data_IF_664615789392
#
_entry.id   IF_664615789392
#
_cell.length_a   1.000
_cell.length_b   1.000
_cell.length_c   1.000
_cell.angle_alpha   90.00
_cell.angle_beta   90.00
_cell.angle_gamma   90.00
#
_symmetry.space_group_name_H-M   'P 1'
#
loop_
_entity.id
_entity.type
_entity.pdbx_description
1 polymer ?
#
# COMPACT_ATOMS: atom_id res chain seq x y z
N UNK A 1 0.87 15.26 -4.54
CA UNK A 1 0.90 14.47 -3.35
C UNK A 1 0.89 12.86 -3.73
N UNK A 2 2.08 12.49 -3.11
CA UNK A 2 2.32 11.26 -3.47
C UNK A 2 1.98 9.88 -2.35
N UNK A 3 2.32 8.45 -2.55
CA UNK A 3 2.63 7.44 -1.66
C UNK A 3 3.78 6.54 -2.05
N UNK A 4 4.66 5.94 -0.92
CA UNK A 4 5.81 5.52 -1.17
C UNK A 4 5.22 4.14 -0.07
N UNK A 5 5.21 2.64 -0.94
CA UNK A 5 5.14 1.50 -0.19
C UNK A 5 6.14 0.70 -0.27
N UNK A 6 6.43 0.11 0.62
CA UNK A 6 7.74 -1.07 0.97
C UNK A 6 6.93 -1.82 1.73
N UNK A 7 7.07 -3.36 1.52
CA UNK A 7 6.77 -4.66 1.50
C UNK A 7 8.27 -5.57 2.10
N UNK A 8 8.44 -6.48 2.33
CA UNK A 8 8.98 -7.31 2.36
C UNK A 8 8.42 -8.71 1.99
N UNK A 9 9.21 -9.50 0.81
CA UNK A 9 8.75 -10.71 0.26
C UNK A 9 8.33 -11.33 1.84
N UNK A 10 7.19 -12.16 1.45
CA UNK A 10 6.77 -13.47 2.45
C UNK A 10 5.77 -14.71 1.16
N UNK A 11 6.77 -15.61 1.15
CA UNK A 11 6.49 -16.29 0.43
C UNK A 11 5.74 -16.43 -0.62
N UNK A 12 6.58 -15.88 -1.54
CA UNK A 12 6.81 -14.88 -2.76
C UNK A 12 5.55 -13.96 -3.22
N UNK A 13 5.00 -12.99 -1.96
CA UNK A 13 3.52 -11.85 -1.88
C UNK A 13 4.58 -11.42 -1.35
N UNK A 14 3.46 -10.20 -1.35
CA UNK A 14 3.87 -9.23 -0.17
C UNK A 14 3.22 -9.48 1.47
N UNK A 15 3.82 -8.90 2.36
CA UNK A 15 2.90 -8.87 3.97
C UNK A 15 1.63 -9.21 3.97
N UNK A 16 0.94 -9.60 4.52
CA UNK A 16 -0.40 -9.29 5.02
C UNK A 16 -0.45 -8.28 5.76
N UNK A 17 0.96 -7.83 6.75
CA UNK A 17 0.19 -6.59 7.54
C UNK A 17 0.59 -5.26 6.35
N UNK A 18 1.09 -5.40 5.35
CA UNK A 18 1.20 -4.24 4.02
C UNK A 18 -0.62 -4.15 3.54
N UNK A 19 -1.05 -5.32 3.46
CA UNK A 19 -2.48 -5.92 2.64
C UNK A 19 -3.52 -5.04 4.00
N UNK A 20 -3.03 -5.47 5.29
CA UNK A 20 -4.07 -4.86 6.09
C UNK A 20 -4.05 -3.69 5.95
N UNK A 21 -3.23 -3.06 6.07
CA UNK A 21 -2.76 -1.49 6.07
C UNK A 21 -3.77 -0.68 4.75
N UNK A 22 -3.49 -1.78 3.82
CA UNK A 22 -4.35 -0.77 2.21
C UNK A 22 -6.44 -1.30 2.65
N UNK A 23 -6.28 -2.52 3.08
CA UNK A 23 -7.44 -2.79 3.37
C UNK A 23 -8.44 -1.62 4.86
N UNK A 24 -7.58 -0.77 5.02
CA UNK A 24 -8.25 0.07 6.12
C UNK A 24 -8.17 1.20 5.54
N UNK A 25 -7.35 1.74 4.53
CA UNK A 25 -7.77 2.95 3.90
C UNK A 25 -9.07 2.86 2.97
N UNK A 26 -10.12 3.10 2.82
CA UNK A 26 -11.23 3.14 2.29
C UNK A 26 -10.94 4.28 0.99
N UNK A 27 -11.90 3.89 -0.09
CA UNK A 27 -11.97 4.72 -1.24
C UNK A 27 -12.77 6.10 -1.02
N UNK A 28 -13.25 6.34 -0.44
CA UNK A 28 -14.24 7.53 0.53
C UNK A 28 -14.31 7.66 1.76
N UNK A 29 -14.32 8.77 2.27
CA UNK A 29 -14.69 9.43 3.55
C UNK A 29 -15.45 10.60 3.54
N UNK A 30 -16.86 10.20 3.10
CA UNK A 30 -17.68 11.39 2.78
C UNK A 30 -17.31 11.86 1.56
N UNK A 31 -16.89 13.33 0.88
CA UNK A 31 -16.38 13.92 -0.21
C UNK A 31 -14.80 13.57 -0.24
N UNK A 32 -14.29 13.08 0.86
CA UNK A 32 -13.11 12.89 0.48
C UNK A 32 -12.70 11.89 0.03
N UNK A 33 -11.76 11.43 -1.11
CA UNK A 33 -10.87 10.39 -1.69
C UNK A 33 -9.83 10.07 -1.14
N UNK A 34 -9.21 9.44 -0.14
CA UNK A 34 -7.90 9.50 0.24
C UNK A 34 -6.98 9.23 -0.45
N UNK A 35 -6.92 8.01 -1.23
CA UNK A 35 -5.84 7.66 -2.30
C UNK A 35 -5.96 8.23 -3.91
N UNK A 36 -7.56 8.36 -4.34
CA UNK A 36 -7.74 8.69 -5.58
C UNK A 36 -7.06 9.70 -6.05
N UNK A 37 -6.34 10.10 -7.37
CA UNK A 37 -5.27 10.50 -7.59
C UNK A 37 -3.79 11.26 -7.94
N UNK A 38 -3.25 10.36 -6.70
CA UNK A 38 -1.80 10.71 -6.09
C UNK A 38 -1.09 9.04 -6.51
N UNK A 39 0.29 9.97 -6.92
CA UNK A 39 1.36 8.98 -7.46
C UNK A 39 1.41 7.86 -6.55
N UNK A 40 2.05 6.87 -6.63
CA UNK A 40 2.25 5.70 -5.83
C UNK A 40 3.26 4.98 -6.15
N UNK A 41 4.75 5.12 -5.39
CA UNK A 41 6.20 4.40 -5.71
C UNK A 41 5.99 2.66 -5.24
N UNK A 42 6.48 2.17 -5.37
CA UNK A 42 6.14 0.32 -4.85
C UNK A 42 7.80 -0.19 -4.52
N UNK A 43 8.01 -0.73 -3.40
CA UNK A 43 9.38 -1.20 -3.42
C UNK A 43 9.18 -2.21 -2.50
N UNK A 44 10.17 -2.99 -2.68
CA UNK A 44 10.24 -5.14 -2.29
C UNK A 44 11.43 -4.74 -1.90
N UNK A 45 11.54 -5.71 -0.46
CA UNK A 45 13.02 -6.52 -0.13
C UNK A 45 12.63 -7.90 0.20
N UNK A 46 13.94 -8.54 -0.62
CA UNK A 46 13.73 -10.13 0.31
C UNK A 46 15.24 -10.10 0.90
N UNK A 47 15.05 -11.45 1.27
CA UNK A 47 16.42 -12.06 1.88
C UNK A 47 17.53 -12.79 0.89
N UNK A 48 16.93 -12.86 -0.47
CA UNK A 48 17.37 -14.13 -0.83
C UNK A 48 16.62 -14.88 -1.53
#
# INVERSE_FOLDING_TARGET
EGMVWCSPERHGAMTGIMKTMIDWIPLSIGAVRPTQGKTLAVMQVSGG
#
